data_IF_263475535674
#
_entry.id   IF_263475535674
#
_cell.length_a   1.000
_cell.length_b   1.000
_cell.length_c   1.000
_cell.angle_alpha   90.00
_cell.angle_beta   90.00
_cell.angle_gamma   90.00
#
_symmetry.space_group_name_H-M   'P 1'
#
loop_
_entity.id
_entity.type
_entity.pdbx_description
1 polymer ?
#
# COMPACT_ATOMS: atom_id res chain seq x y z
N UNK A 1 23.82 -42.43 20.91
CA UNK A 1 23.46 -40.54 20.99
C UNK A 1 21.92 -40.62 20.68
N UNK A 2 21.44 -40.71 21.80
CA UNK A 2 19.62 -39.96 21.92
C UNK A 2 19.58 -38.85 21.46
N UNK A 3 18.57 -38.87 20.19
CA UNK A 3 18.04 -37.59 19.83
C UNK A 3 17.05 -37.02 20.69
N UNK A 4 17.54 -35.86 20.95
CA UNK A 4 16.65 -34.98 21.67
C UNK A 4 15.59 -33.96 20.85
N UNK A 5 14.33 -34.17 21.18
CA UNK A 5 13.19 -33.50 20.19
C UNK A 5 12.72 -32.67 20.99
N UNK A 6 12.10 -31.28 20.08
CA UNK A 6 11.48 -30.32 21.06
C UNK A 6 9.81 -30.32 21.22
N UNK A 7 9.35 -30.40 21.97
CA UNK A 7 8.10 -31.04 22.08
C UNK A 7 7.66 -29.60 22.79
N UNK A 8 6.80 -28.77 21.67
CA UNK A 8 5.79 -27.83 22.24
C UNK A 8 4.33 -27.99 23.27
N UNK A 9 4.55 -27.70 24.40
CA UNK A 9 3.34 -28.47 25.43
C UNK A 9 2.25 -26.83 25.27
N UNK A 10 1.46 -26.84 23.63
CA UNK A 10 0.83 -26.08 23.71
C UNK A 10 -0.38 -25.41 24.60
N UNK A 11 -0.86 -26.81 25.05
CA UNK A 11 -1.87 -26.67 26.01
C UNK A 11 -1.24 -25.83 27.45
N UNK A 12 -0.14 -26.40 27.94
CA UNK A 12 0.62 -25.73 29.63
C UNK A 12 0.96 -24.29 28.54
N UNK A 13 1.85 -23.97 27.41
CA UNK A 13 1.64 -22.37 26.77
C UNK A 13 0.25 -21.78 26.89
N UNK A 14 -0.50 -22.24 26.51
CA UNK A 14 -2.08 -21.06 26.32
C UNK A 14 -2.08 -21.32 27.81
N UNK A 15 -2.30 -21.75 28.48
CA UNK A 15 -3.03 -22.04 30.36
C UNK A 15 -2.07 -20.79 30.64
N UNK A 16 -0.63 -20.85 31.13
CA UNK A 16 0.30 -19.87 31.73
C UNK A 16 0.41 -18.87 30.74
N UNK A 17 -0.27 -18.57 29.63
CA UNK A 17 -0.05 -17.25 28.76
C UNK A 17 -1.37 -16.21 28.48
N UNK A 18 -2.28 -16.38 29.95
CA UNK A 18 -3.87 -16.13 29.95
C UNK A 18 -3.31 -14.92 30.72
N UNK A 19 -2.53 -14.36 30.57
CA UNK A 19 -1.66 -12.75 30.74
C UNK A 19 -2.85 -11.38 29.98
N UNK A 20 -3.22 -11.80 28.96
CA UNK A 20 -3.42 -11.37 27.85
C UNK A 20 -5.66 -10.56 28.37
N UNK A 21 -6.12 -11.44 28.91
CA UNK A 21 -7.43 -10.70 29.64
C UNK A 21 -7.53 -9.96 30.54
N UNK A 22 -6.70 -10.60 31.12
CA UNK A 22 -6.55 -9.47 32.68
C UNK A 22 -6.11 -8.28 32.25
N UNK A 23 -5.23 -8.08 31.10
CA UNK A 23 -4.69 -6.79 30.93
C UNK A 23 -5.88 -6.07 30.35
N UNK A 24 -6.38 -6.67 29.43
CA UNK A 24 -7.43 -5.48 28.92
C UNK A 24 -8.52 -5.47 30.05
N UNK A 25 -9.25 -6.13 30.33
CA UNK A 25 -9.83 -5.91 31.82
C UNK A 25 -9.37 -5.07 32.66
N UNK A 26 -8.38 -4.43 33.06
CA UNK A 26 -7.38 -3.39 33.74
C UNK A 26 -7.67 -2.66 33.07
N UNK A 27 -7.28 -1.98 31.79
CA UNK A 27 -7.48 -1.49 30.67
C UNK A 27 -8.67 -0.54 31.06
N UNK A 28 -9.53 -1.41 30.58
CA UNK A 28 -10.72 -1.20 30.14
C UNK A 28 -11.14 -0.34 32.02
N UNK A 29 -11.05 -0.85 32.96
CA UNK A 29 -11.29 -0.53 34.12
C UNK A 29 -10.87 0.79 34.56
N UNK A 30 -9.33 0.82 33.95
CA UNK A 30 -9.17 2.19 34.02
C UNK A 30 -9.42 3.67 33.09
N UNK A 31 -10.07 3.35 31.94
CA UNK A 31 -10.94 3.86 31.23
C UNK A 31 -12.01 4.26 31.68
N UNK A 32 -12.57 3.05 32.18
CA UNK A 32 -14.21 3.40 32.84
C UNK A 32 -14.14 4.14 34.18
N UNK A 33 -12.94 4.35 34.82
CA UNK A 33 -13.23 5.62 36.28
C UNK A 33 -12.71 6.33 35.54
N UNK A 34 -12.24 7.36 34.61
CA UNK A 34 -12.01 8.62 33.98
C UNK A 34 -14.18 8.98 33.77
N UNK A 35 -13.53 10.67 34.14
CA UNK A 35 -14.79 10.92 33.62
C UNK A 35 -15.23 10.53 32.15
N UNK A 36 -16.65 10.83 32.02
CA UNK A 36 -17.73 10.60 30.69
C UNK A 36 -16.75 10.78 29.63
N UNK A 37 -16.42 12.73 29.30
CA UNK A 37 -15.68 13.14 28.79
C UNK A 37 -14.47 13.04 28.25
N UNK A 38 -13.49 12.64 29.18
CA UNK A 38 -12.53 11.71 28.87
C UNK A 38 -12.61 10.13 28.21
N UNK A 39 -13.06 9.63 28.65
CA UNK A 39 -13.77 8.30 27.90
C UNK A 39 -14.12 8.25 26.65
N UNK A 40 -14.96 9.23 26.21
CA UNK A 40 -15.39 9.60 24.84
C UNK A 40 -14.44 9.77 24.04
N UNK A 41 -13.61 10.75 24.68
CA UNK A 41 -12.64 11.36 23.78
C UNK A 41 -11.36 10.12 23.50
N UNK A 42 -11.12 9.45 24.54
CA UNK A 42 -10.38 8.47 24.38
C UNK A 42 -10.98 7.40 23.59
N UNK A 43 -12.17 6.88 23.34
CA UNK A 43 -12.85 6.64 22.74
C UNK A 43 -12.71 6.70 21.12
N UNK A 44 -12.92 7.97 20.75
CA UNK A 44 -12.62 8.80 19.20
C UNK A 44 -11.01 8.91 19.22
N UNK A 45 -10.42 9.10 20.32
CA UNK A 45 -8.59 8.78 19.76
C UNK A 45 -8.56 7.46 19.67
N UNK A 46 -9.11 6.79 19.99
CA UNK A 46 -8.63 4.77 19.22
C UNK A 46 -8.87 4.51 18.38
N UNK A 47 -9.65 5.25 17.09
CA UNK A 47 -9.61 5.33 15.78
C UNK A 47 -7.94 5.20 15.27
N UNK A 48 -7.27 6.22 15.74
CA UNK A 48 -5.98 6.11 14.96
C UNK A 48 -5.02 5.79 16.45
N UNK A 49 -3.21 5.80 15.86
CA UNK A 49 -2.39 5.50 16.43
C UNK A 49 -1.61 6.47 17.29
N UNK A 50 -1.86 7.29 16.73
CA UNK A 50 -1.26 8.96 16.94
C UNK A 50 -2.18 10.09 16.54
N UNK A 51 -2.59 11.17 17.13
CA UNK A 51 -3.59 12.40 16.74
C UNK A 51 -2.81 12.89 17.12
N UNK A 52 -2.98 14.63 16.29
CA UNK A 52 -3.37 15.72 17.21
C UNK A 52 -4.60 16.53 17.49
N UNK A 53 -4.61 17.48 18.58
CA UNK A 53 -5.78 18.10 19.22
C UNK A 53 -6.83 18.71 18.08
N UNK A 54 -6.21 18.97 17.09
CA UNK A 54 -7.21 19.50 16.02
C UNK A 54 -7.97 18.65 15.32
N UNK A 55 -7.61 17.97 15.11
CA UNK A 55 -7.53 16.51 14.73
C UNK A 55 -8.63 16.06 15.43
N UNK A 56 -8.45 15.86 16.88
CA UNK A 56 -9.19 14.92 17.80
C UNK A 56 -10.18 16.47 17.82
N UNK A 57 -10.27 17.59 18.25
CA UNK A 57 -10.89 18.07 18.19
C UNK A 57 -12.67 17.85 17.30
N UNK A 58 -11.86 18.04 15.83
CA UNK A 58 -12.56 17.47 14.56
C UNK A 58 -13.79 16.40 14.79
N UNK A 59 -13.37 15.81 15.50
CA UNK A 59 -13.72 13.83 15.61
C UNK A 59 -14.57 14.43 16.47
N UNK A 60 -14.71 14.58 17.30
CA UNK A 60 -15.17 15.04 18.69
C UNK A 60 -16.37 15.82 18.41
N UNK A 61 -16.71 16.73 17.01
CA UNK A 61 -17.36 17.89 16.71
C UNK A 61 -17.54 19.09 17.68
N UNK A 62 -16.20 19.49 18.31
CA UNK A 62 -16.25 20.76 19.40
C UNK A 62 -16.35 21.89 18.09
N UNK A 63 -17.23 23.13 18.50
CA UNK A 63 -17.52 24.18 17.41
C UNK A 63 -16.22 25.23 18.19
N UNK A 64 -16.27 25.12 19.23
CA UNK A 64 -15.40 26.29 20.37
C UNK A 64 -14.09 26.19 19.19
N UNK A 65 -13.36 27.48 19.51
CA UNK A 65 -12.23 28.40 19.57
C UNK A 65 -11.27 27.80 20.35
N UNK A 66 -11.28 27.45 21.76
CA UNK A 66 -10.76 26.52 22.70
C UNK A 66 -10.55 25.59 22.78
N UNK A 67 -11.03 24.51 22.26
CA UNK A 67 -10.97 22.94 22.05
C UNK A 67 -9.49 22.45 22.16
N UNK A 68 -8.52 22.60 21.91
CA UNK A 68 -7.29 22.45 22.15
C UNK A 68 -6.79 22.12 23.92
N UNK A 69 -7.10 23.89 24.74
CA UNK A 69 -6.97 23.88 25.88
C UNK A 69 -7.62 22.76 26.25
N UNK A 70 -9.17 22.35 26.19
CA UNK A 70 -10.29 21.95 26.99
C UNK A 70 -9.79 20.77 26.77
N UNK A 71 -9.25 19.71 25.77
CA UNK A 71 -8.55 18.66 25.12
C UNK A 71 -7.81 18.47 26.01
N UNK A 72 -6.73 19.48 26.12
CA UNK A 72 -5.38 18.99 26.82
C UNK A 72 -5.67 18.67 28.08
N UNK A 73 -6.24 19.67 28.79
CA UNK A 73 -7.07 19.17 30.16
C UNK A 73 -7.92 17.91 30.81
N UNK A 74 -8.28 17.83 29.29
CA UNK A 74 -9.26 16.14 29.56
C UNK A 74 -8.44 15.38 29.53
N UNK A 75 -7.27 15.35 28.32
CA UNK A 75 -6.87 14.37 28.29
C UNK A 75 -5.13 14.55 29.48
N UNK A 76 -5.04 15.20 30.15
CA UNK A 76 -4.15 15.22 31.37
C UNK A 76 -4.34 13.49 32.10
N UNK A 77 -5.42 13.75 32.49
CA UNK A 77 -5.34 12.25 33.08
C UNK A 77 -5.66 11.00 32.89
N UNK A 78 -5.57 10.65 31.05
CA UNK A 78 -4.94 10.06 30.70
C UNK A 78 -3.38 9.56 30.56
N UNK A 79 -2.99 10.47 30.28
CA UNK A 79 -1.45 11.03 30.06
C UNK A 79 -0.94 10.05 31.79
N UNK A 80 -1.23 10.62 32.88
CA UNK A 80 -0.95 10.62 34.41
C UNK A 80 -1.44 8.96 34.73
N UNK A 81 -2.41 8.54 33.71
CA UNK A 81 -2.81 7.22 34.13
C UNK A 81 -2.35 6.18 33.48
N UNK A 82 -0.99 6.75 32.71
CA UNK A 82 -0.26 6.07 31.46
C UNK A 82 -1.38 5.46 30.11
N UNK A 83 -2.38 5.76 29.82
CA UNK A 83 -3.28 5.71 28.84
C UNK A 83 -2.42 6.34 27.79
N UNK A 84 -2.55 7.44 27.39
CA UNK A 84 -1.73 8.41 26.45
C UNK A 84 -0.12 8.58 26.87
N UNK A 85 0.58 8.72 26.11
CA UNK A 85 1.98 9.44 25.94
C UNK A 85 1.74 11.02 24.98
N UNK A 86 2.00 12.18 25.41
CA UNK A 86 3.23 12.91 24.58
C UNK A 86 4.29 12.38 23.57
N UNK A 87 3.66 13.25 22.60
CA UNK A 87 5.37 12.62 21.25
C UNK A 87 4.89 13.48 20.38
N UNK A 88 6.07 13.73 19.64
CA UNK A 88 6.42 14.65 18.38
C UNK A 88 5.79 13.70 16.79
N UNK A 89 4.57 14.32 16.37
CA UNK A 89 4.22 13.72 14.58
C UNK A 89 5.32 13.98 14.23
N UNK A 90 4.63 13.70 12.58
CA UNK A 90 5.70 14.13 11.42
C UNK A 90 5.54 15.41 11.57
N UNK A 91 6.34 16.46 10.94
CA UNK A 91 6.49 17.68 10.54
C UNK A 91 6.77 19.03 12.49
N UNK A 92 7.22 18.09 13.33
CA UNK A 92 7.59 18.39 14.41
C UNK A 92 6.43 18.74 15.24
N UNK A 93 5.25 18.66 15.13
CA UNK A 93 3.85 19.00 15.89
C UNK A 93 3.69 18.20 17.22
N UNK A 94 2.96 18.61 18.09
CA UNK A 94 2.87 17.83 18.98
C UNK A 94 1.22 17.16 18.97
N UNK A 95 1.56 16.16 19.69
CA UNK A 95 0.62 15.12 19.75
C UNK A 95 0.51 14.04 20.73
N UNK A 96 -0.60 13.06 20.71
CA UNK A 96 -0.72 11.87 21.71
C UNK A 96 -0.44 10.77 20.77
N UNK A 97 -0.50 9.48 21.32
CA UNK A 97 -0.43 7.93 20.99
C UNK A 97 -0.81 7.57 22.12
N UNK A 98 -1.38 6.42 22.14
CA UNK A 98 -1.55 5.24 23.24
C UNK A 98 -0.27 4.61 23.69
N UNK A 99 0.25 5.01 25.32
CA UNK A 99 1.10 3.76 25.51
C UNK A 99 1.68 2.52 24.93
N UNK A 100 0.54 2.03 24.23
CA UNK A 100 0.47 0.81 23.88
C UNK A 100 -0.83 0.33 22.80
N UNK A 101 -0.72 -0.41 22.06
CA UNK A 101 -1.49 -0.83 21.23
C UNK A 101 -2.18 -1.69 21.73
N UNK A 102 -2.40 -2.13 22.88
CA UNK A 102 -3.83 -3.10 23.66
C UNK A 102 -4.11 -2.39 23.89
N UNK A 103 -4.17 -0.70 24.99
CA UNK A 103 -4.89 0.58 25.31
C UNK A 103 -5.67 1.15 24.48
N UNK A 104 -5.29 1.23 23.11
CA UNK A 104 -6.02 1.90 21.77
C UNK A 104 -6.91 0.50 21.24
N UNK A 105 -6.69 -0.59 21.58
CA UNK A 105 -7.67 -1.56 21.11
C UNK A 105 -9.03 -1.39 22.14
N UNK A 106 -8.23 -1.27 23.69
CA UNK A 106 -9.32 -1.47 24.63
C UNK A 106 -10.54 -0.23 24.51
N UNK A 107 -9.79 0.77 24.16
CA UNK A 107 -10.33 2.37 23.96
C UNK A 107 -11.35 2.32 22.67
N UNK A 108 -10.60 1.33 21.69
CA UNK A 108 -11.86 1.92 20.13
C UNK A 108 -13.04 0.40 20.63
N UNK A 109 -12.71 -0.97 21.20
CA UNK A 109 -13.88 -1.70 21.59
C UNK A 109 -14.60 -1.29 22.87
N UNK A 110 -14.53 0.32 23.65
CA UNK A 110 -15.50 0.71 23.94
C UNK A 110 -16.47 1.38 23.33
N UNK A 111 -16.35 1.84 21.68
CA UNK A 111 -17.46 1.82 21.40
C UNK A 111 -18.03 0.30 20.50
N UNK A 112 -19.26 0.10 21.36
CA UNK A 112 -20.01 -1.34 21.39
C UNK A 112 -21.05 -1.01 20.00
N UNK A 113 -21.57 -0.10 20.14
CA UNK A 113 -22.60 0.06 19.11
C UNK A 113 -21.68 -0.08 17.29
N UNK A 114 -21.81 -1.37 16.77
CA UNK A 114 -21.21 -0.69 15.32
C UNK A 114 -21.92 0.00 14.40
N UNK A 115 -23.21 0.78 14.20
CA UNK A 115 -23.44 1.94 13.94
C UNK A 115 -22.95 3.28 14.12
N UNK A 116 -23.23 3.06 15.52
CA UNK A 116 -22.05 4.38 16.17
C UNK A 116 -20.39 4.44 15.57
N UNK A 117 -20.01 3.37 15.41
CA UNK A 117 -18.51 2.90 15.10
C UNK A 117 -18.32 3.09 13.53
N UNK A 118 -19.31 2.75 12.65
CA UNK A 118 -18.77 3.17 11.43
C UNK A 118 -19.42 4.16 10.82
N UNK A 119 -20.20 5.61 11.60
CA UNK A 119 -20.29 6.40 11.86
C UNK A 119 -19.34 7.36 11.58
N UNK A 120 -18.58 7.07 13.15
CA UNK A 120 -17.33 7.78 13.19
C UNK A 120 -15.83 8.17 12.23
N UNK A 121 -16.07 6.22 11.67
CA UNK A 121 -14.50 5.85 10.50
C UNK A 121 -15.61 6.80 9.25
N UNK A 122 -16.64 6.59 9.12
CA UNK A 122 -16.89 7.63 7.64
C UNK A 122 -17.15 9.14 8.06
N UNK A 123 -17.09 9.57 9.29
CA UNK A 123 -16.82 11.25 9.27
C UNK A 123 -15.37 11.42 9.14
N UNK A 124 -14.51 10.66 9.71
CA UNK A 124 -13.12 11.23 9.98
C UNK A 124 -12.32 10.51 8.56
N UNK A 125 -12.65 9.62 8.12
CA UNK A 125 -12.31 9.39 6.67
C UNK A 125 -12.49 10.03 5.79
N UNK A 126 -14.02 10.92 5.53
CA UNK A 126 -14.33 11.76 4.43
C UNK A 126 -13.43 13.02 4.79
N UNK A 127 -13.56 13.53 6.24
CA UNK A 127 -12.66 14.40 6.46
C UNK A 127 -10.95 14.33 6.22
N UNK A 128 -10.03 13.55 6.55
CA UNK A 128 -8.62 13.26 6.20
C UNK A 128 -8.72 13.25 4.42
N UNK A 129 -9.77 12.35 3.99
CA UNK A 129 -9.61 12.45 1.96
C UNK A 129 -9.97 14.47 2.04
N UNK A 130 -10.67 14.95 2.28
CA UNK A 130 -11.12 16.26 2.05
C UNK A 130 -9.47 17.33 2.08
N UNK A 131 -9.03 17.27 3.07
CA UNK A 131 -7.74 17.58 3.86
C UNK A 131 -6.99 16.99 2.43
N UNK A 132 -6.50 16.14 2.12
CA UNK A 132 -5.89 15.77 0.77
C UNK A 132 -6.16 15.33 -0.11
N UNK A 133 -7.60 16.19 -0.76
CA UNK A 133 -7.68 16.46 -2.20
C UNK A 133 -7.40 18.03 -1.86
N UNK A 134 -8.25 19.21 -0.68
CA UNK A 134 -7.85 20.39 -0.84
C UNK A 134 -6.52 20.80 -0.52
N UNK A 135 -5.67 20.11 0.12
CA UNK A 135 -4.32 20.97 0.59
C UNK A 135 -4.40 21.33 1.68
N UNK A 136 -5.74 21.82 2.69
CA UNK A 136 -5.91 22.12 3.80
C UNK A 136 -5.01 21.75 4.90
N UNK A 137 -4.51 20.40 4.98
CA UNK A 137 -3.79 19.60 5.42
C UNK A 137 -2.09 20.90 5.84
N UNK A 138 -2.06 21.30 4.95
CA UNK A 138 -0.86 22.76 4.97
C UNK A 138 -0.88 24.11 6.03
N UNK A 139 -2.65 24.16 6.10
CA UNK A 139 -2.78 25.01 7.44
C UNK A 139 -2.63 24.48 8.85
N UNK A 140 -2.59 23.01 8.89
CA UNK A 140 -2.13 22.66 9.86
C UNK A 140 -0.69 22.50 9.88
N UNK A 141 0.22 22.78 8.97
CA UNK A 141 1.67 23.22 9.33
C UNK A 141 2.13 24.32 9.70
N UNK A 142 1.09 25.53 9.80
CA UNK A 142 1.75 26.97 9.98
C UNK A 142 1.22 27.14 11.33
N UNK A 143 0.56 26.17 12.37
CA UNK A 143 0.25 26.90 13.57
C UNK A 143 1.64 26.71 14.30
N UNK A 144 2.95 27.73 13.70
CA UNK A 144 3.58 27.98 14.27
C UNK A 144 2.80 29.49 15.64
N UNK A 145 3.08 29.48 16.58
CA UNK A 145 2.53 30.68 17.72
C UNK A 145 3.40 32.27 17.43
N UNK A 146 4.77 31.74 16.81
CA UNK A 146 5.88 32.76 16.31
C UNK A 146 5.39 33.60 15.01
N UNK A 147 4.76 33.45 14.47
CA UNK A 147 4.63 33.81 12.65
C UNK A 147 3.22 33.95 13.06
N UNK A 148 2.98 35.16 13.48
CA UNK A 148 1.75 35.98 12.74
C UNK A 148 1.99 36.89 11.20
N UNK A 149 1.07 36.18 10.09
CA UNK A 149 0.71 37.21 9.07
C UNK A 149 2.00 37.14 7.81
N UNK A 150 1.44 36.97 6.83
CA UNK A 150 1.57 37.02 5.34
C UNK A 150 0.65 36.20 4.31
N UNK A 151 -0.23 36.65 4.06
CA UNK A 151 -1.71 36.05 2.97
C UNK A 151 -1.50 37.09 1.78
N UNK A 152 0.11 36.19 1.42
CA UNK A 152 0.54 36.51 -0.02
C UNK A 152 -0.28 35.48 -1.28
N UNK A 153 -0.87 35.83 -1.92
CA UNK A 153 -1.75 35.29 -2.66
C UNK A 153 -0.13 34.81 -3.88
N UNK A 154 0.16 33.40 -3.35
CA UNK A 154 0.97 33.08 -4.63
C UNK A 154 0.72 31.61 -4.89
N UNK A 155 0.90 31.59 -6.14
CA UNK A 155 0.25 30.56 -7.40
C UNK A 155 1.29 29.01 -6.74
N UNK A 156 1.43 29.18 -5.67
CA UNK A 156 2.06 28.02 -5.09
C UNK A 156 1.66 26.63 -5.26
N UNK A 157 2.06 25.00 -6.44
CA UNK A 157 1.12 23.90 -6.28
C UNK A 157 1.16 23.62 -4.96
N UNK A 158 -0.07 23.46 -4.92
CA UNK A 158 -0.42 22.94 -3.39
C UNK A 158 0.68 21.26 -3.65
N UNK A 159 1.23 21.32 -2.03
CA UNK A 159 1.90 20.07 -2.15
C UNK A 159 1.53 18.63 -2.28
N UNK A 160 2.23 17.44 -3.01
CA UNK A 160 1.14 16.61 -2.80
C UNK A 160 0.82 16.45 -1.02
N UNK A 161 0.23 15.49 -0.97
CA UNK A 161 -0.63 15.17 0.70
C UNK A 161 0.55 14.47 1.11
N UNK A 162 0.84 13.94 2.02
CA UNK A 162 1.76 13.29 3.45
C UNK A 162 1.05 11.76 3.12
N UNK A 163 1.99 10.82 3.43
CA UNK A 163 1.82 9.40 2.76
C UNK A 163 0.70 9.03 3.67
N UNK A 164 1.21 9.30 5.14
CA UNK A 164 0.53 9.38 6.54
C UNK A 164 -1.23 9.59 6.43
N UNK A 165 -1.74 10.72 5.41
CA UNK A 165 -2.63 10.99 5.66
C UNK A 165 -3.20 10.17 4.59
N UNK A 166 -3.03 9.80 3.45
CA UNK A 166 -3.58 9.12 2.33
C UNK A 166 -3.98 7.59 3.27
N UNK A 167 -2.92 6.96 3.81
CA UNK A 167 -3.22 5.87 4.69
C UNK A 167 -3.95 5.88 5.57
N UNK A 168 -4.00 7.28 6.68
CA UNK A 168 -5.17 6.98 7.68
C UNK A 168 -6.62 7.18 6.97
N UNK A 169 -6.79 7.77 6.06
CA UNK A 169 -7.61 8.09 5.27
C UNK A 169 -8.20 6.91 4.65
N UNK A 170 -7.58 5.97 4.00
CA UNK A 170 -8.00 4.76 3.69
C UNK A 170 -8.65 3.60 4.98
N UNK A 171 -7.63 3.95 5.75
CA UNK A 171 -7.87 2.92 6.88
C UNK A 171 -9.38 2.82 7.48
N UNK A 172 -9.21 4.32 8.00
CA UNK A 172 -11.07 5.20 8.49
C UNK A 172 -11.99 4.61 7.07
N UNK A 173 -11.90 4.66 5.63
CA UNK A 173 -12.66 4.26 5.11
C UNK A 173 -12.97 3.03 4.99
N UNK A 174 -11.67 2.33 4.80
CA UNK A 174 -12.36 0.75 4.73
C UNK A 174 -12.70 0.25 6.08
N UNK A 175 -13.10 0.59 7.15
CA UNK A 175 -13.60 -0.12 8.28
C UNK A 175 -15.01 -0.06 8.28
N UNK A 176 -15.53 1.21 7.45
CA UNK A 176 -16.74 1.31 7.16
C UNK A 176 -17.59 0.23 6.59
N UNK A 177 -19.00 -0.11 6.99
CA UNK A 177 -19.55 -1.29 6.41
C UNK A 177 -20.14 -0.23 5.02
N UNK A 178 -19.23 -1.72 3.59
CA UNK A 178 -19.72 -0.70 2.32
C UNK A 178 -21.35 -0.66 2.19
N UNK A 179 -21.88 -1.03 2.91
CA UNK A 179 -23.69 -0.51 2.29
C UNK A 179 -23.75 0.86 3.21
N UNK A 180 -23.13 1.73 3.82
CA UNK A 180 -23.46 3.12 4.13
C UNK A 180 -23.02 3.76 3.26
N UNK A 181 -21.97 3.57 2.36
CA UNK A 181 -22.19 4.26 0.89
C UNK A 181 -22.96 4.46 -0.15
N UNK A 182 -23.94 5.79 0.23
CA UNK A 182 -24.74 6.19 -0.78
C UNK A 182 -24.17 6.02 -1.95
N UNK A 183 -23.39 6.95 -2.48
CA UNK A 183 -22.41 7.31 -3.83
C UNK A 183 -21.91 6.60 -4.30
N UNK A 184 -22.45 5.80 -5.32
CA UNK A 184 -20.79 5.21 -6.22
C UNK A 184 -19.66 5.50 -6.41
N UNK A 185 -19.65 7.52 -6.56
CA UNK A 185 -18.13 7.90 -6.81
C UNK A 185 -18.02 8.14 -5.25
N UNK A 186 -18.16 7.82 -4.31
CA UNK A 186 -17.45 7.61 -3.42
C UNK A 186 -16.98 6.20 -3.12
N UNK A 187 -17.35 4.86 -3.45
CA UNK A 187 -16.97 4.33 -3.25
C UNK A 187 -15.67 3.99 -4.07
N UNK A 188 -15.80 4.98 -5.55
CA UNK A 188 -14.61 4.70 -6.60
C UNK A 188 -13.73 5.37 -6.07
N UNK A 189 -13.85 6.42 -5.53
CA UNK A 189 -12.78 7.28 -4.55
C UNK A 189 -12.21 6.46 -3.50
N UNK A 190 -12.90 5.54 -2.75
CA UNK A 190 -12.36 5.00 -2.15
C UNK A 190 -11.34 3.55 -2.46
N UNK A 191 -11.55 3.07 -3.80
CA UNK A 191 -10.95 2.24 -4.29
C UNK A 191 -9.61 2.82 -5.33
N UNK A 192 -9.78 4.20 -5.50
CA UNK A 192 -8.59 4.94 -5.75
C UNK A 192 -7.82 5.45 -4.81
N UNK A 193 -8.16 5.64 -3.26
CA UNK A 193 -7.42 5.86 -2.38
C UNK A 193 -6.50 4.44 -1.55
N UNK A 194 -7.41 3.43 -1.63
CA UNK A 194 -6.53 2.51 -1.73
C UNK A 194 -5.46 1.96 -2.54
N UNK A 195 -5.79 2.23 -3.79
CA UNK A 195 -5.06 2.19 -4.97
C UNK A 195 -2.94 3.51 -4.75
N UNK A 196 -3.55 4.04 -4.40
CA UNK A 196 -3.05 5.37 -3.78
C UNK A 196 -1.88 5.02 -2.30
N UNK A 197 -3.03 4.32 -1.43
CA UNK A 197 -2.08 3.82 -0.31
C UNK A 197 -1.38 2.89 -0.68
N UNK A 198 -1.74 1.87 -1.44
CA UNK A 198 -0.72 0.72 -1.44
C UNK A 198 0.69 1.35 -2.14
N UNK A 199 0.77 2.29 -3.03
CA UNK A 199 1.82 2.81 -3.61
C UNK A 199 2.64 3.57 -2.69
N UNK A 200 2.30 4.14 -1.43
CA UNK A 200 2.73 4.89 -0.45
C UNK A 200 3.63 4.02 0.91
N UNK A 201 2.41 2.80 1.25
CA UNK A 201 3.24 1.80 2.11
C UNK A 201 4.51 0.89 0.92
N UNK A 202 4.05 0.52 -0.55
CA UNK A 202 4.94 -0.11 -1.01
C UNK A 202 6.31 1.02 -1.06
N UNK A 203 6.48 1.96 -0.98
CA UNK A 203 7.76 2.65 -1.04
C UNK A 203 8.73 2.75 0.29
N UNK A 204 8.03 1.87 0.97
CA UNK A 204 9.34 1.26 2.56
C UNK A 204 8.75 -0.18 2.27
N UNK A 205 9.06 -0.63 0.79
CA UNK A 205 8.96 -2.40 0.33
C UNK A 205 7.89 -2.79 1.85
N UNK A 206 6.69 -1.98 2.29
CA UNK A 206 5.64 -3.31 3.40
C UNK A 206 4.57 -3.94 2.04
N UNK A 207 4.85 -4.88 1.48
CA UNK A 207 4.43 -5.71 0.67
C UNK A 207 2.81 -6.36 1.30
N UNK A 208 3.07 -6.93 2.64
CA UNK A 208 1.65 -6.98 2.96
C UNK A 208 0.21 -6.05 3.44
N UNK A 209 0.80 -4.69 4.04
CA UNK A 209 -0.52 -3.96 3.92
C UNK A 209 -0.16 -3.43 2.48
N UNK A 210 -0.03 -3.13 1.82
CA UNK A 210 -0.06 -3.11 0.09
C UNK A 210 -0.85 -3.82 -0.66
N UNK A 211 -0.99 -5.46 -0.53
CA UNK A 211 -1.22 -6.18 -0.64
C UNK A 211 -3.23 -6.35 -0.04
N UNK A 212 -3.20 -5.60 1.23
CA UNK A 212 -4.73 -5.63 1.80
C UNK A 212 -5.08 -4.68 1.43
N UNK A 213 -4.65 -3.39 0.89
CA UNK A 213 -5.00 -2.26 0.06
C UNK A 213 -5.47 -2.56 -0.66
N UNK A 214 -4.57 -3.25 -1.71
CA UNK A 214 -5.37 -3.47 -3.27
C UNK A 214 -6.71 -4.28 -3.48
N UNK A 215 -6.37 -5.85 -2.35
CA UNK A 215 -7.64 -6.25 -2.29
C UNK A 215 -8.95 -5.93 -1.99
N UNK A 216 -8.88 -4.52 -1.08
CA UNK A 216 -9.65 -4.24 -0.38
C UNK A 216 -10.60 -3.16 -1.49
N UNK A 217 -9.53 -2.72 -2.64
CA UNK A 217 -9.64 -1.97 -3.57
C UNK A 217 -10.69 -2.98 -4.45
N UNK A 218 -10.34 -4.04 -4.85
CA UNK A 218 -10.82 -4.93 -5.96
C UNK A 218 -12.20 -5.11 -5.58
N UNK A 219 -12.55 -5.48 -3.96
CA UNK A 219 -13.52 -6.21 -3.67
C UNK A 219 -14.77 -5.20 -3.63
N UNK A 220 -14.12 -3.67 -3.86
CA UNK A 220 -15.29 -2.31 -3.68
C UNK A 220 -15.89 -2.42 -5.39
N UNK A 221 -14.61 -3.03 -6.30
CA UNK A 221 -15.45 -3.29 -7.69
C UNK A 221 -16.51 -3.95 -8.27
N UNK A 222 -17.38 -4.41 -8.91
CA UNK A 222 -18.02 -5.24 -9.43
C UNK A 222 -17.65 -6.90 -8.91
N UNK A 223 -18.06 -7.42 -8.54
CA UNK A 223 -17.00 -9.02 -8.30
C UNK A 223 -17.38 -9.58 -9.59
N UNK A 224 -18.02 -9.52 -10.68
CA UNK A 224 -17.84 -10.15 -12.10
C UNK A 224 -16.49 -9.48 -12.48
N UNK A 225 -15.38 -10.21 -13.33
CA UNK A 225 -14.56 -9.49 -13.70
C UNK A 225 -14.51 -8.57 -15.15
N UNK A 226 -15.57 -9.57 -16.21
CA UNK A 226 -15.79 -8.77 -16.93
C UNK A 226 -16.67 -7.05 -16.65
N UNK A 227 -17.49 -7.75 -15.56
CA UNK A 227 -18.24 -5.95 -15.27
C UNK A 227 -17.51 -5.32 -14.95
N UNK A 228 -16.38 -5.34 -14.18
CA UNK A 228 -15.20 -4.70 -13.20
C UNK A 228 -14.42 -4.21 -14.36
N UNK A 229 -14.07 -4.67 -15.40
CA UNK A 229 -12.98 -4.14 -16.47
C UNK A 229 -13.68 -3.66 -17.57
N UNK A 230 -15.38 -3.46 -17.76
CA UNK A 230 -16.03 -2.95 -18.87
C UNK A 230 -15.94 -1.50 -18.11
N UNK A 231 -16.32 -1.63 -16.63
CA UNK A 231 -16.75 -0.34 -16.03
C UNK A 231 -15.86 0.67 -15.79
N UNK A 232 -14.73 -0.02 -15.03
CA UNK A 232 -13.71 0.43 -14.17
C UNK A 232 -12.25 0.06 -14.99
N UNK A 233 -11.90 0.07 -16.40
CA UNK A 233 -10.93 -0.92 -16.66
C UNK A 233 -9.70 -0.06 -16.15
N UNK A 234 -9.55 1.31 -15.99
CA UNK A 234 -7.70 1.50 -15.58
C UNK A 234 -7.87 1.44 -14.30
N UNK A 235 -8.82 1.32 -13.59
CA UNK A 235 -8.31 0.65 -11.82
C UNK A 235 -8.27 -0.52 -11.69
N UNK A 236 -9.18 -1.21 -12.66
CA UNK A 236 -9.05 -3.00 -12.50
C UNK A 236 -7.61 -3.38 -13.09
N UNK A 237 -6.87 -3.12 -14.20
CA UNK A 237 -5.79 -2.90 -14.44
C UNK A 237 -4.98 -2.22 -13.76
N UNK A 238 -4.64 -1.35 -13.46
CA UNK A 238 -3.58 -0.80 -12.01
C UNK A 238 -3.75 -1.45 -10.84
N UNK A 239 -5.03 -2.03 -10.33
CA UNK A 239 -4.86 -3.13 -8.70
C UNK A 239 -4.11 -4.00 -9.16
N UNK A 240 -4.83 -5.29 -10.15
CA UNK A 240 -4.33 -6.26 -10.55
C UNK A 240 -3.49 -6.14 -10.60
N UNK A 241 -2.73 -5.61 -11.65
CA UNK A 241 -1.25 -5.48 -12.31
C UNK A 241 -0.21 -5.76 -11.31
N UNK A 242 -0.80 -4.68 -9.76
CA UNK A 242 -0.23 -3.88 -8.53
C UNK A 242 -0.12 -5.20 -8.05
N UNK A 243 -0.64 -6.08 -7.59
CA UNK A 243 -1.43 -7.17 -7.00
C UNK A 243 -0.45 -7.93 -7.78
N UNK A 244 -0.68 -8.66 -8.53
CA UNK A 244 0.29 -9.77 -9.61
C UNK A 244 1.58 -9.59 -9.05
N UNK A 245 2.31 -8.43 -8.81
CA UNK A 245 3.90 -8.71 -8.42
C UNK A 245 3.85 -8.52 -7.42
N UNK A 246 2.97 -8.56 -6.21
CA UNK A 246 3.21 -8.15 -5.05
C UNK A 246 2.46 -9.80 -4.59
N UNK A 247 1.89 -10.53 -5.21
CA UNK A 247 1.81 -11.59 -5.18
C UNK A 247 3.18 -12.72 -4.94
N UNK A 248 3.61 -12.56 -6.66
CA UNK A 248 4.91 -13.17 -7.05
C UNK A 248 6.30 -12.73 -6.11
N UNK A 249 6.41 -11.39 -5.54
CA UNK A 249 6.99 -10.86 -4.40
C UNK A 249 6.79 -11.67 -3.08
N UNK A 250 5.86 -12.63 -2.71
CA UNK A 250 5.22 -13.26 -1.56
C UNK A 250 5.29 -14.37 -1.52
N UNK A 251 6.09 -14.88 -2.77
CA UNK A 251 5.68 -15.95 -3.28
C UNK A 251 4.56 -16.91 -3.37
N UNK A 252 3.07 -15.68 -3.36
CA UNK A 252 2.03 -16.43 -3.44
C UNK A 252 1.67 -16.64 -5.07
N UNK A 253 2.37 -17.71 -5.78
CA UNK A 253 2.69 -17.58 -7.50
C UNK A 253 1.16 -18.48 -7.81
N UNK A 254 -0.14 -18.91 -6.98
CA UNK A 254 -1.22 -19.52 -7.37
C UNK A 254 -1.97 -18.38 -8.16
N UNK A 255 -1.69 -17.14 -6.79
CA UNK A 255 -2.84 -15.91 -6.83
C UNK A 255 -2.40 -14.74 -8.30
N UNK A 256 -0.63 -14.88 -7.86
CA UNK A 256 0.01 -14.38 -9.40
C UNK A 256 -0.39 -14.59 -10.37
N UNK A 257 -0.48 -16.12 -10.75
CA UNK A 257 -1.25 -16.95 -12.16
C UNK A 257 -2.19 -16.20 -12.30
N UNK A 258 -3.23 -16.81 -11.33
CA UNK A 258 -4.68 -16.29 -11.86
C UNK A 258 -4.73 -14.81 -12.16
N UNK A 259 -4.48 -13.99 -11.18
CA UNK A 259 -4.11 -12.56 -11.67
C UNK A 259 -3.61 -12.06 -13.13
N UNK A 260 -2.61 -13.03 -13.42
CA UNK A 260 -1.77 -12.57 -14.54
C UNK A 260 -2.86 -13.27 -16.12
N UNK A 261 -3.96 -14.58 -15.67
CA UNK A 261 -4.71 -15.03 -16.32
C UNK A 261 -5.82 -13.90 -16.79
N UNK A 262 -6.28 -13.24 -15.45
CA UNK A 262 -7.29 -12.22 -15.60
C UNK A 262 -6.91 -10.93 -16.43
N UNK A 263 -6.19 -10.52 -16.35
CA UNK A 263 -5.76 -9.54 -16.71
C UNK A 263 -4.90 -9.76 -18.68
N UNK A 264 -4.68 -11.06 -18.63
CA UNK A 264 -4.82 -11.44 -20.29
C UNK A 264 -5.65 -11.93 -20.87
N UNK A 265 -7.15 -11.95 -20.11
CA UNK A 265 -8.07 -11.84 -21.20
C UNK A 265 -8.69 -10.70 -21.27
N UNK A 266 -8.43 -9.91 -19.92
CA UNK A 266 -9.47 -8.73 -20.32
C UNK A 266 -9.12 -7.42 -20.81
N UNK A 267 -7.10 -7.71 -20.77
CA UNK A 267 -6.60 -5.81 -21.04
C UNK A 267 -6.82 -5.98 -22.37
N UNK A 268 -6.91 -4.51 -23.05
CA UNK A 268 -7.26 -4.17 -24.33
C UNK A 268 -6.38 -4.02 -25.07
N UNK A 269 -4.81 -3.78 -24.35
CA UNK A 269 -3.83 -3.44 -25.53
C UNK A 269 -2.59 -4.21 -25.21
N UNK A 270 -2.05 -5.26 -25.96
CA UNK A 270 -0.56 -5.78 -25.44
C UNK A 270 0.30 -5.03 -23.84
N UNK A 271 0.47 -3.84 -24.44
CA UNK A 271 1.28 -2.71 -23.00
C UNK A 271 0.43 -3.05 -21.51
N UNK A 272 -0.47 -3.17 -21.77
CA UNK A 272 -1.26 -3.41 -20.16
C UNK A 272 -0.55 -4.60 -19.84
N UNK A 273 -0.58 -5.44 -20.53
CA UNK A 273 0.10 -6.92 -20.22
C UNK A 273 1.06 -7.20 -19.43
N UNK A 274 2.23 -6.36 -20.16
CA UNK A 274 3.72 -6.52 -19.64
C UNK A 274 4.02 -6.70 -18.36
N UNK A 275 3.74 -5.81 -17.63
CA UNK A 275 3.82 -5.79 -15.83
C UNK A 275 3.47 -7.17 -15.45
N UNK A 276 2.11 -7.58 -15.93
CA UNK A 276 1.36 -8.98 -15.24
C UNK A 276 2.56 -10.25 -16.16
N UNK A 277 2.91 -9.96 -17.34
CA UNK A 277 3.64 -10.95 -17.65
C UNK A 277 5.11 -10.94 -17.56
N UNK A 278 5.60 -9.85 -17.08
CA UNK A 278 6.96 -9.79 -16.08
C UNK A 278 6.55 -10.83 -14.92
N UNK A 279 6.04 -10.16 -13.85
CA UNK A 279 5.14 -10.75 -12.83
C UNK A 279 5.45 -12.32 -12.94
N UNK A 280 4.84 -12.87 -14.25
CA UNK A 280 4.59 -14.47 -14.42
C UNK A 280 6.06 -14.66 -14.66
N UNK A 281 7.07 -13.83 -15.22
CA UNK A 281 8.24 -14.64 -15.78
C UNK A 281 9.03 -14.75 -14.51
N UNK A 282 8.92 -13.76 -13.21
CA UNK A 282 9.69 -13.94 -12.13
C UNK A 282 9.17 -14.89 -11.27
N UNK A 283 7.50 -15.34 -11.01
CA UNK A 283 7.08 -16.36 -10.60
C UNK A 283 7.46 -17.57 -11.22
N UNK A 284 7.60 -17.61 -12.27
CA UNK A 284 8.21 -19.21 -13.21
C UNK A 284 9.88 -19.31 -12.87
N UNK A 285 10.43 -18.31 -12.91
CA UNK A 285 11.72 -18.55 -12.19
C UNK A 285 12.34 -19.05 -10.88
N UNK A 286 11.13 -18.04 -10.31
CA UNK A 286 11.70 -18.70 -8.36
C UNK A 286 11.27 -19.96 -8.51
N UNK A 287 10.17 -20.65 -9.02
CA UNK A 287 9.87 -22.03 -8.87
C UNK A 287 10.32 -22.91 -9.61
N UNK A 288 11.51 -22.30 -10.21
CA UNK A 288 12.67 -23.59 -11.28
C UNK A 288 11.89 -23.51 -12.64
N UNK A 289 10.61 -23.52 -12.76
CA UNK A 289 10.04 -23.67 -14.22
C UNK A 289 10.58 -22.47 -15.50
N UNK A 290 11.94 -22.56 -15.69
CA UNK A 290 12.79 -22.12 -16.68
C UNK A 290 11.79 -22.18 -17.93
N UNK A 291 11.85 -23.01 -18.31
CA UNK A 291 10.87 -23.28 -19.55
C UNK A 291 9.68 -22.16 -19.97
N UNK A 292 9.04 -22.32 -19.15
CA UNK A 292 7.54 -21.96 -19.05
C UNK A 292 8.32 -20.42 -18.96
N UNK A 293 9.16 -19.82 -17.88
CA UNK A 293 9.53 -18.45 -18.18
C UNK A 293 10.19 -17.82 -19.13
N UNK A 294 10.62 -18.83 -20.31
CA UNK A 294 11.30 -18.53 -21.39
C UNK A 294 10.39 -18.72 -22.41
N UNK A 295 9.19 -19.27 -22.44
CA UNK A 295 8.00 -19.43 -23.40
C UNK A 295 7.12 -17.79 -22.98
N UNK A 296 7.13 -17.52 -21.93
CA UNK A 296 6.36 -16.52 -22.54
C UNK A 296 7.28 -15.17 -22.33
N UNK A 297 8.36 -14.95 -22.41
CA UNK A 297 9.11 -14.15 -23.02
C UNK A 297 9.55 -14.20 -24.31
N UNK A 298 9.59 -15.62 -25.26
CA UNK A 298 8.91 -15.54 -26.23
C UNK A 298 7.98 -15.07 -26.91
N UNK A 299 6.93 -15.40 -26.42
CA UNK A 299 5.27 -14.43 -26.52
C UNK A 299 5.88 -13.16 -26.70
N UNK A 300 6.22 -12.52 -26.00
CA UNK A 300 5.99 -10.95 -25.77
C UNK A 300 7.24 -10.77 -27.08
N UNK A 301 8.82 -11.58 -26.95
CA UNK A 301 9.68 -11.11 -28.11
C UNK A 301 8.78 -11.05 -29.56
N UNK A 302 7.67 -12.43 -29.88
CA UNK A 302 7.41 -11.82 -30.96
C UNK A 302 6.34 -10.96 -30.79
N UNK A 303 5.61 -10.79 -30.30
CA UNK A 303 4.12 -9.58 -30.16
C UNK A 303 5.25 -8.34 -30.49
N UNK A 304 6.32 -8.14 -30.13
CA UNK A 304 6.98 -6.59 -29.79
C UNK A 304 7.66 -6.79 -31.78
N UNK A 305 7.94 -8.04 -32.39
CA UNK A 305 8.94 -7.48 -33.74
C UNK A 305 10.24 -8.06 -33.66
N UNK A 306 10.30 -8.56 -32.76
CA UNK A 306 11.88 -9.13 -32.81
C UNK A 306 12.18 -10.26 -33.28
N UNK A 307 13.26 -9.89 -34.68
CA UNK A 307 13.35 -10.49 -35.63
C UNK A 307 14.04 -12.08 -34.98
N UNK A 308 14.83 -12.07 -34.55
CA UNK A 308 15.52 -13.16 -33.46
C UNK A 308 14.16 -13.78 -33.31
N UNK A 309 13.66 -13.86 -32.75
CA UNK A 309 12.62 -14.84 -31.99
C UNK A 309 11.24 -15.00 -33.30
N UNK A 310 11.43 -14.55 -34.00
CA UNK A 310 10.23 -14.80 -35.23
C UNK A 310 10.83 -15.83 -36.39
N UNK A 311 12.31 -16.05 -36.00
CA UNK A 311 12.83 -17.33 -37.27
C UNK A 311 12.24 -18.44 -36.73
N UNK A 312 11.93 -19.54 -37.75
CA UNK A 312 11.02 -20.55 -37.48
C UNK A 312 11.76 -21.72 -36.70
N UNK A 313 12.93 -21.61 -37.07
CA UNK A 313 14.31 -22.42 -36.39
C UNK A 313 15.46 -21.19 -36.28
N UNK A 314 15.94 -21.69 -34.92
CA UNK A 314 17.12 -20.59 -34.30
C UNK A 314 18.24 -21.78 -34.36
N UNK A 315 19.53 -21.27 -35.26
CA UNK A 315 20.60 -21.46 -35.53
C UNK A 315 22.29 -21.15 -34.81
N UNK A 316 23.07 -22.10 -34.96
CA UNK A 316 24.06 -21.17 -34.73
C UNK A 316 24.87 -20.38 -35.20
N UNK A 317 24.27 -20.71 -36.92
CA UNK A 317 24.53 -19.46 -37.42
C UNK A 317 23.95 -18.08 -37.59
N UNK A 318 22.48 -18.09 -37.03
CA UNK A 318 22.34 -16.52 -36.34
C UNK A 318 22.77 -16.27 -35.38
N UNK A 319 23.15 -17.03 -34.08
CA UNK A 319 23.96 -16.58 -32.96
C UNK A 319 25.26 -16.21 -33.38
N UNK A 320 26.31 -16.14 -34.40
CA UNK A 320 27.60 -15.80 -34.86
C UNK A 320 27.47 -14.47 -35.53
N UNK A 321 26.23 -14.75 -36.33
CA UNK A 321 25.60 -13.60 -36.81
C UNK A 321 25.46 -12.08 -36.28
N UNK A 322 24.66 -12.41 -34.87
CA UNK A 322 24.38 -11.20 -34.23
C UNK A 322 25.56 -11.07 -33.73
N UNK A 323 26.12 -11.94 -33.15
CA UNK A 323 27.67 -11.30 -32.29
C UNK A 323 28.75 -10.75 -32.91
N UNK A 324 28.53 -11.32 -34.33
CA UNK A 324 29.43 -10.58 -35.25
C UNK A 324 28.98 -8.97 -35.84
N UNK A 325 27.76 -8.70 -35.92
CA UNK A 325 27.08 -7.42 -36.18
C UNK A 325 27.21 -6.72 -34.68
N UNK A 326 26.93 -7.29 -33.31
CA UNK A 326 27.21 -6.36 -32.15
C UNK A 326 28.68 -6.39 -31.98
N UNK A 327 29.72 -6.82 -31.92
CA UNK A 327 30.89 -6.46 -32.30
C UNK A 327 31.53 -5.60 -33.12
N UNK A 328 30.88 -5.61 -34.22
CA UNK A 328 31.25 -4.56 -35.16
C UNK A 328 31.12 -2.72 -34.60
N UNK A 329 29.21 -3.27 -34.27
CA UNK A 329 28.80 -1.87 -33.37
C UNK A 329 29.36 -1.17 -32.47
N UNK A 330 29.92 -2.19 -31.52
CA UNK A 330 31.02 -1.81 -30.37
C UNK A 330 32.21 -1.64 -30.82
N UNK A 331 32.57 -1.80 -32.06
CA UNK A 331 33.85 -1.50 -32.38
C UNK A 331 34.22 -0.16 -32.42
N UNK A 332 35.29 0.51 -31.48
CA UNK A 332 35.62 1.69 -31.36
C UNK A 332 34.57 2.81 -30.17
N UNK A 333 33.63 2.21 -29.59
CA UNK A 333 33.13 2.77 -28.88
C UNK A 333 33.74 1.88 -27.22
N UNK A 334 34.18 2.91 -26.50
CA UNK A 334 34.71 2.89 -25.36
C UNK A 334 33.44 3.10 -24.05
N UNK A 335 33.78 2.71 -22.95
CA UNK A 335 33.08 2.81 -21.92
C UNK A 335 32.33 4.29 -21.52
N UNK A 336 33.70 5.12 -21.65
CA UNK A 336 33.08 6.67 -21.61
C UNK A 336 32.27 6.79 -22.53
N UNK A 337 32.24 6.52 -23.80
CA UNK A 337 31.30 6.55 -25.09
C UNK A 337 30.23 5.83 -24.73
N UNK A 338 29.81 5.19 -24.02
CA UNK A 338 28.76 4.12 -23.67
C UNK A 338 27.74 5.35 -22.72
N UNK A 339 28.69 5.16 -21.69
CA UNK A 339 28.21 5.98 -20.60
C UNK A 339 27.50 7.37 -20.77
N UNK A 340 27.86 7.73 -22.12
CA UNK A 340 27.51 8.96 -22.49
C UNK A 340 26.15 9.78 -23.23
N UNK A 341 25.65 7.99 -23.76
CA UNK A 341 24.45 7.44 -25.22
C UNK A 341 23.23 8.27 -24.27
N UNK A 342 21.85 8.92 -24.75
CA UNK A 342 21.13 9.09 -24.70
C UNK A 342 20.33 7.96 -24.22
N UNK A 343 19.57 8.35 -23.29
CA UNK A 343 18.89 7.37 -22.62
C UNK A 343 17.78 6.92 -23.75
N UNK A 344 17.37 5.61 -23.53
CA UNK A 344 16.65 5.20 -25.25
C UNK A 344 15.14 5.48 -24.74
N UNK A 345 14.62 6.32 -25.67
CA UNK A 345 13.44 6.81 -26.01
C UNK A 345 12.06 5.97 -26.76
N UNK A 346 12.60 5.03 -27.43
CA UNK A 346 11.52 4.28 -28.25
C UNK A 346 10.63 2.84 -26.99
N UNK A 347 10.03 3.47 -27.07
CA UNK A 347 8.87 2.30 -26.43
C UNK A 347 8.96 0.84 -26.80
N UNK A 348 8.90 0.46 -27.37
CA UNK A 348 8.50 -1.02 -27.99
C UNK A 348 10.41 -1.64 -27.84
N UNK A 349 11.35 -1.16 -28.48
CA UNK A 349 13.10 -1.16 -28.20
C UNK A 349 12.98 -1.67 -26.35
N UNK A 350 12.69 -0.79 -25.63
CA UNK A 350 12.64 -0.82 -24.21
C UNK A 350 11.81 -1.96 -23.75
N UNK A 351 10.99 -2.13 -24.21
CA UNK A 351 10.45 -3.64 -24.05
C UNK A 351 11.21 -4.92 -24.43
N UNK A 352 11.58 -4.87 -25.67
CA UNK A 352 12.45 -5.99 -26.07
C UNK A 352 13.48 -6.14 -25.32
N UNK A 353 14.29 -5.05 -24.71
CA UNK A 353 15.66 -4.97 -23.83
C UNK A 353 15.17 -5.15 -22.76
N UNK A 354 14.17 -5.04 -21.97
CA UNK A 354 13.58 -5.27 -20.74
C UNK A 354 13.39 -7.15 -20.74
N UNK A 355 12.94 -7.77 -21.31
CA UNK A 355 12.50 -9.14 -21.80
C UNK A 355 14.16 -9.88 -22.20
N UNK A 356 15.18 -9.14 -22.85
CA UNK A 356 16.16 -9.44 -22.95
C UNK A 356 17.23 -9.68 -21.51
N UNK A 357 17.04 -8.85 -20.92
CA UNK A 357 17.70 -8.87 -19.31
C UNK A 357 16.98 -9.66 -18.55
N UNK A 358 15.45 -10.41 -18.56
CA UNK A 358 14.73 -11.06 -18.14
C UNK A 358 15.43 -12.67 -18.20
N UNK A 359 15.64 -12.80 -19.63
CA UNK A 359 16.57 -14.46 -20.30
C UNK A 359 17.63 -14.18 -20.09
N UNK A 360 18.58 -13.07 -20.22
CA UNK A 360 19.77 -13.59 -19.36
C UNK A 360 19.88 -14.24 -17.87
N UNK A 361 19.21 -13.40 -16.76
CA UNK A 361 18.80 -14.00 -16.11
C UNK A 361 18.75 -15.66 -15.41
N UNK A 362 17.40 -15.58 -16.60
CA UNK A 362 16.88 -17.30 -16.85
C UNK A 362 17.84 -18.14 -17.01
N UNK A 363 18.64 -17.68 -18.07
CA UNK A 363 19.89 -18.22 -18.37
C UNK A 363 21.27 -18.71 -17.59
N UNK A 364 21.01 -17.92 -17.11
CA UNK A 364 22.32 -18.49 -15.98
C UNK A 364 21.74 -18.85 -15.54
N UNK A 365 20.53 -19.20 -14.75
CA UNK A 365 20.07 -20.17 -13.96
C UNK A 365 19.78 -21.68 -14.77
N UNK A 366 19.44 -21.89 -15.91
CA UNK A 366 18.94 -22.81 -16.72
C UNK A 366 20.59 -23.71 -17.25
N UNK A 367 21.84 -23.30 -16.97
CA UNK A 367 22.90 -23.49 -16.75
C UNK A 367 23.80 -24.38 -15.99
N UNK A 368 23.27 -23.71 -14.62
CA UNK A 368 23.63 -24.25 -13.19
C UNK A 368 22.78 -25.34 -12.54
N UNK A 369 21.67 -25.68 -12.88
CA UNK A 369 21.05 -26.54 -12.40
C UNK A 369 20.08 -27.36 -13.61
#
# INVERSE_FOLDING_TARGET
MGTYRWEWKIAEIISKTSLSDNVVDLVANKIQKLPLRSQYILKMAGLGTKFDLKTLAWVCQMENRDNEAELEQILHQAVDSMLLEKCRLEYNTEGYRFGHERIQQVAYNLIQDDIERNHIHLAIGRHLRYLAKSGAYSELRNADPTNSCSLSSSTTPVPPPPPWLIIAAADQLNAVNPSLFQDRREVIDLVTLNLVAADRVMQRSAFFPARNYLLKGLSLLPPSPHMRWKQHYSLALSLSVKLAGIECSLGRFVDCERLVQEIKLHALKPQDKLAALFAQIEAYGSQGRIDDAIEVCRGILHQWGEPLFQAKKFTKTHVTTELGKTKWLLKGKDDAYLLHLPRMTNPSVNVIHKVYCKLSHLAHWAHHY
#
